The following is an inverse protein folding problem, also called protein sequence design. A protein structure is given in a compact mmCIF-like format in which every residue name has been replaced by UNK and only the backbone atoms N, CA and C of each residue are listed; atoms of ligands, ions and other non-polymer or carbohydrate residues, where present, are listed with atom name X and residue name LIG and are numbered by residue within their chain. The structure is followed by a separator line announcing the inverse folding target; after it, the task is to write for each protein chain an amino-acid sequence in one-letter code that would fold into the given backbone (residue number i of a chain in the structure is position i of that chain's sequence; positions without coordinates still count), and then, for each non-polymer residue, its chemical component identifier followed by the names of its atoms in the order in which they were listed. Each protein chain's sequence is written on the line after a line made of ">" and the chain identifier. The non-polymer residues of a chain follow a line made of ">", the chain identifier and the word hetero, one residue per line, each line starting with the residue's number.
data_IF_195365777740
#
_entry.id   IF_195365777740
#
_cell.length_a   1.000
_cell.length_b   1.000
_cell.length_c   1.000
_cell.angle_alpha   90.00
_cell.angle_beta   90.00
_cell.angle_gamma   90.00
#
_symmetry.space_group_name_H-M   'P 1'
#
loop_
_entity.id
_entity.type
_entity.pdbx_description
1 polymer ?
#
# COMPACT_ATOMS: atom_id res chain seq x y z
N UNK A 1 -11.55 0.44 -5.97
CA UNK A 1 -10.80 0.75 -4.82
C UNK A 1 -10.69 0.26 -3.84
N UNK A 2 -9.26 -0.02 -3.22
CA UNK A 2 -9.17 -1.03 -2.44
C UNK A 2 -8.74 -0.31 -0.91
N UNK A 3 -9.16 -0.43 -0.03
CA UNK A 3 -9.33 0.04 1.26
C UNK A 3 -8.36 -0.66 2.64
N UNK A 4 -7.21 -0.51 2.80
CA UNK A 4 -6.68 -0.97 3.60
C UNK A 4 -6.86 -0.48 5.10
N UNK A 5 -7.04 -1.30 6.25
CA UNK A 5 -7.20 -1.40 7.31
C UNK A 5 -5.96 -1.07 8.11
N UNK A 6 -5.67 -1.75 7.62
CA UNK A 6 -3.71 -1.03 8.41
C UNK A 6 -3.46 -0.03 8.81
N UNK A 7 -2.22 0.31 9.80
CA UNK A 7 -2.12 2.07 9.82
C UNK A 7 -0.61 1.91 9.45
N UNK A 8 -1.02 2.75 8.11
CA UNK A 8 0.15 2.84 7.40
C UNK A 8 0.97 4.37 7.62
N UNK A 9 2.52 3.91 7.29
CA UNK A 9 3.05 5.17 7.24
C UNK A 9 3.52 6.07 6.30
N UNK A 10 2.64 6.85 6.01
CA UNK A 10 3.01 7.77 4.79
C UNK A 10 4.28 8.26 4.57
N UNK A 11 4.96 8.62 3.72
CA UNK A 11 6.67 9.39 4.07
C UNK A 11 6.23 10.79 3.47
N UNK A 12 7.08 12.01 4.20
CA UNK A 12 6.94 13.33 3.67
C UNK A 12 6.66 13.40 2.53
N UNK A 13 6.71 12.81 1.34
CA UNK A 13 7.13 12.99 -0.02
C UNK A 13 5.50 12.61 -0.45
N UNK A 14 4.91 11.90 0.65
CA UNK A 14 3.42 11.55 0.17
C UNK A 14 3.63 9.98 -0.12
N UNK A 15 4.17 9.90 -0.31
CA UNK A 15 4.69 8.14 -0.72
C UNK A 15 4.67 7.45 0.14
N UNK A 16 3.77 6.22 -0.28
CA UNK A 16 3.65 5.23 0.73
C UNK A 16 4.54 3.65 -0.16
N UNK A 17 5.07 2.90 0.79
CA UNK A 17 6.05 1.53 0.33
C UNK A 17 5.36 0.94 1.05
N UNK A 18 5.13 -0.16 1.19
CA UNK A 18 4.32 -1.63 1.65
C UNK A 18 5.70 -2.77 0.87
N UNK A 19 5.98 -3.31 1.97
CA UNK A 19 7.00 -4.86 2.24
C UNK A 19 6.55 -5.51 2.43
N UNK A 20 6.08 -6.34 1.53
CA UNK A 20 5.69 -8.24 1.91
C UNK A 20 6.85 -8.55 2.13
N UNK A 21 7.57 -8.57 2.08
CA UNK A 21 8.64 -9.33 2.81
C UNK A 21 8.68 -10.70 3.74
N UNK A 22 8.72 -11.34 3.33
CA UNK A 22 8.54 -12.80 4.08
C UNK A 22 7.91 -12.62 5.74
N UNK A 23 8.26 -12.96 6.37
CA UNK A 23 7.19 -13.25 7.66
C UNK A 23 7.48 -12.02 8.83
N UNK A 24 7.98 -10.86 8.29
CA UNK A 24 8.09 -9.91 9.27
C UNK A 24 7.21 -8.48 7.87
N UNK A 25 5.97 -7.99 8.27
CA UNK A 25 5.64 -6.77 8.04
C UNK A 25 5.32 -5.77 8.57
N UNK A 26 5.74 -4.58 8.14
CA UNK A 26 5.77 -3.59 8.52
C UNK A 26 5.04 -2.99 9.41
N UNK A 27 5.48 -1.93 10.60
CA UNK A 27 4.86 -2.57 11.63
C UNK A 27 3.06 -1.74 11.23
N UNK A 28 1.76 -2.64 11.63
CA UNK A 28 0.51 -2.15 11.19
C UNK A 28 0.20 -2.15 10.08
N UNK A 29 0.78 -3.01 9.30
CA UNK A 29 0.34 -3.55 7.69
C UNK A 29 -0.10 -4.76 8.31
N UNK A 30 -0.99 -4.85 7.90
CA UNK A 30 -2.26 -6.57 7.99
C UNK A 30 -1.98 -7.94 7.09
N UNK A 31 -1.63 -8.90 7.09
CA UNK A 31 -1.65 -10.31 6.11
C UNK A 31 -2.87 -9.64 5.31
N UNK A 32 -3.95 -8.98 5.43
CA UNK A 32 -5.30 -9.21 5.06
C UNK A 32 -5.28 -8.83 3.97
N UNK A 33 -4.64 -6.86 4.58
CA UNK A 33 -4.26 -6.42 3.01
C UNK A 33 -3.51 -6.49 2.76
N UNK A 34 -2.16 -7.11 2.96
CA UNK A 34 -1.23 -8.07 1.61
C UNK A 34 -1.91 -8.95 0.54
N UNK A 35 -2.83 -9.40 1.16
CA UNK A 35 -3.45 -10.37 0.34
C UNK A 35 -4.52 -9.60 -0.77
N UNK A 36 -5.11 -8.78 -0.09
CA UNK A 36 -6.37 -8.00 -0.63
C UNK A 36 -5.53 -6.86 -1.91
N UNK A 37 -4.26 -6.34 -1.52
CA UNK A 37 -3.66 -6.06 -2.52
C UNK A 37 -2.47 -6.75 -3.70
N UNK A 38 -2.08 -8.08 -2.88
CA UNK A 38 -1.97 -9.06 -4.37
C UNK A 38 -3.51 -9.86 -5.33
N UNK A 39 -4.74 -9.53 -4.83
CA UNK A 39 -5.69 -9.92 -5.49
C UNK A 39 -5.78 -9.06 -6.58
N UNK A 40 -5.69 -7.84 -5.85
CA UNK A 40 -6.29 -6.47 -6.89
C UNK A 40 -5.57 -6.05 -7.80
N UNK A 41 -4.10 -6.02 -7.18
CA UNK A 41 -3.15 -5.93 -8.53
C UNK A 41 -2.52 -6.80 -9.44
N UNK A 42 -2.56 -7.78 -8.87
CA UNK A 42 -2.18 -9.04 -9.81
C UNK A 42 -2.91 -9.02 -11.37
N UNK A 43 -2.38 -8.59 -12.37
CA UNK A 43 -2.73 -8.61 -13.77
C UNK A 43 -2.52 -6.77 -13.91
N UNK A 44 -2.61 -6.52 -13.27
CA UNK A 44 -2.59 -4.92 -13.79
C UNK A 44 -1.20 -3.72 -13.46
N UNK A 45 -0.59 -4.91 -12.26
CA UNK A 45 0.64 -4.18 -11.91
C UNK A 45 0.23 -2.53 -11.10
N UNK A 46 -0.93 -2.20 -10.54
CA UNK A 46 -1.44 -1.23 -10.30
C UNK A 46 -2.50 -1.37 -9.73
N UNK A 47 -3.33 -0.77 -8.38
CA UNK A 47 -3.99 -0.68 -7.76
C UNK A 47 -4.64 1.09 -7.21
N UNK A 48 -5.58 1.49 -7.21
CA UNK A 48 -6.10 2.42 -6.33
C UNK A 48 -6.55 2.12 -5.12
N UNK A 49 -5.56 2.59 -4.18
CA UNK A 49 -6.52 2.43 -2.40
C UNK A 49 -6.26 4.04 -1.96
N UNK A 50 -7.29 2.94 -0.42
CA UNK A 50 -7.51 4.06 0.30
C UNK A 50 -6.64 3.47 1.75
N UNK A 51 -5.88 4.26 1.86
CA UNK A 51 -5.32 4.03 3.37
C UNK A 51 -6.09 5.19 5.03
N UNK A 52 -6.05 4.58 5.61
CA UNK A 52 -6.20 5.15 7.16
C UNK A 52 -4.52 5.34 8.00
N UNK A 53 -4.35 6.89 8.33
CA UNK A 53 -3.31 7.65 8.33
C UNK A 53 -2.99 8.47 9.95
N UNK A 54 -1.77 8.45 10.15
CA UNK A 54 -1.96 9.33 11.95
C UNK A 54 -2.74 10.44 11.37
N UNK A 55 -2.48 10.83 10.37
CA UNK A 55 -2.95 12.09 9.99
C UNK A 55 -4.68 12.36 8.90
N UNK A 56 -4.93 11.14 8.83
CA UNK A 56 -6.19 10.96 8.52
C UNK A 56 -5.83 9.96 6.53
N UNK A 57 -7.34 10.08 6.53
CA UNK A 57 -7.78 9.23 5.55
C UNK A 57 -6.97 9.81 3.71
N UNK A 58 -5.86 8.86 3.39
CA UNK A 58 -5.13 9.34 2.02
C UNK A 58 -5.81 8.18 1.03
N UNK A 59 -5.57 8.91 -0.12
CA UNK A 59 -6.35 7.85 -1.53
C UNK A 59 -4.97 7.86 -2.55
N UNK A 60 -5.07 7.11 -3.36
CA UNK A 60 -4.02 7.65 -4.60
C UNK A 60 -3.82 5.44 -5.10
N UNK A 61 -2.63 5.43 -6.07
CA UNK A 61 -2.53 4.32 -6.80
C UNK A 61 -1.14 3.93 -5.80
N UNK A 62 -1.32 2.45 -5.64
CA UNK A 62 0.20 1.38 -5.91
C UNK A 62 0.54 0.87 -6.60
N UNK A 63 1.75 0.41 -7.15
CA UNK A 63 2.27 -0.03 -8.27
C UNK A 63 2.53 -1.07 -7.49
N UNK A 64 2.71 -2.47 -8.29
CA UNK A 64 3.13 -3.81 -7.72
C UNK A 64 5.07 -3.54 -8.53
N UNK A 65 5.79 -3.76 -7.57
CA UNK A 65 7.33 -3.64 -8.04
C UNK A 65 7.75 -4.99 -7.37
N UNK A 66 7.71 -6.23 -8.98
CA UNK A 66 8.22 -7.33 -8.31
C UNK A 66 10.14 -7.32 -8.12
N UNK A 67 10.46 -7.53 -7.41
CA UNK A 67 11.76 -7.39 -7.15
C UNK A 67 12.44 -8.55 -8.10
N UNK A 68 13.72 -8.06 -8.66
CA UNK A 68 14.35 -8.76 -9.49
C UNK A 68 15.70 -9.61 -8.74
N UNK A 69 14.82 -10.12 -7.50
CA UNK A 69 16.27 -10.89 -6.98
C UNK A 69 15.51 -11.15 -5.13
N UNK A 70 14.46 -11.03 -4.93
CA UNK A 70 14.06 -11.21 -3.31
C UNK A 70 12.19 -11.26 -3.44
N UNK A 71 11.81 -12.36 -2.74
CA UNK A 71 10.84 -13.13 -3.22
C UNK A 71 9.86 -12.36 -2.50
N UNK A 72 9.75 -11.44 -2.12
CA UNK A 72 8.98 -10.88 -1.70
C UNK A 72 8.19 -9.48 -2.62
N UNK A 73 6.76 -9.61 -2.46
CA UNK A 73 6.36 -8.36 -3.11
C UNK A 73 6.23 -6.94 -2.66
N UNK A 74 6.73 -6.15 -3.48
CA UNK A 74 6.82 -4.30 -3.08
C UNK A 74 5.74 -3.61 -3.66
N UNK A 75 4.82 -2.47 -3.30
CA UNK A 75 3.76 -1.81 -3.58
C UNK A 75 4.32 -0.39 -3.01
N UNK A 76 4.23 0.49 -3.69
CA UNK A 76 4.73 1.62 -3.75
C UNK A 76 3.98 2.87 -4.58
N UNK A 77 3.72 3.65 -4.09
CA UNK A 77 2.91 5.01 -4.36
C UNK A 77 3.14 6.25 -3.60
N UNK A 78 1.87 7.25 -4.44
CA UNK A 78 2.08 8.18 -3.76
C UNK A 78 0.41 8.50 -3.76
N UNK A 79 0.12 8.69 -2.63
CA UNK A 79 -1.03 9.38 -1.92
C UNK A 79 -0.95 10.67 -1.66
N UNK A 80 -3.03 10.86 -1.71
CA UNK A 80 -3.34 12.57 -1.40
C UNK A 80 -4.40 12.10 0.08
N UNK A 81 -4.23 13.18 -0.01
CA UNK A 81 -5.40 13.79 1.25
C UNK A 81 -6.42 13.93 -0.13
N UNK A 82 -7.81 13.13 0.48
CA UNK A 82 -8.94 13.67 -0.80
C UNK A 82 -9.39 15.22 -0.62
N UNK A 83 -10.33 15.59 -1.67
CA UNK A 83 -10.37 17.10 -2.02
C UNK A 83 -11.20 17.28 -0.46
N UNK A 84 -11.18 18.36 0.48
CA UNK A 84 -12.10 18.89 1.31
C UNK A 84 -13.49 18.89 0.16
N UNK A 85 -14.76 18.23 1.00
CA UNK A 85 -16.09 18.29 0.50
C UNK A 85 -16.43 19.99 0.91
#
# INVERSE_FOLDING_TARGET
>A
MLILEGKYVVQPNKKLAIYAEGKTLPAGTLESDIEALQKNCQGKGRCDVQVNTQHGIMRGTLIEKKPYKFSGWHFEGHLAFPPKA
#
